data_IF_467168699397
#
_entry.id   IF_467168699397
#
_cell.length_a   1.000
_cell.length_b   1.000
_cell.length_c   1.000
_cell.angle_alpha   90.00
_cell.angle_beta   90.00
_cell.angle_gamma   90.00
#
_symmetry.space_group_name_H-M   'P 1'
#
loop_
_entity.id
_entity.type
_entity.pdbx_description
1 polymer ?
#
# COMPACT_ATOMS: atom_id res chain seq x y z
N UNK A 1 16.70 12.18 0.05
CA UNK A 1 15.84 11.31 -0.74
C UNK A 1 14.52 11.09 0.32
N UNK A 2 13.15 11.47 -0.57
CA UNK A 2 12.28 11.01 0.43
C UNK A 2 11.83 9.53 0.32
N UNK A 3 11.82 9.42 1.68
CA UNK A 3 11.34 7.99 1.76
C UNK A 3 9.39 7.96 2.31
N UNK A 4 9.07 6.81 1.97
CA UNK A 4 7.69 6.72 2.04
C UNK A 4 7.08 6.52 3.11
N UNK A 5 5.83 7.17 3.47
CA UNK A 5 5.37 7.34 4.88
C UNK A 5 4.04 6.73 4.30
N UNK A 6 3.31 5.46 5.33
CA UNK A 6 2.10 5.16 5.10
C UNK A 6 1.41 6.85 6.27
N UNK A 7 0.42 6.81 5.92
CA UNK A 7 -0.79 7.82 6.95
C UNK A 7 -1.87 7.13 7.28
N UNK A 8 -2.46 7.29 8.44
CA UNK A 8 -3.48 7.03 8.97
C UNK A 8 -4.62 7.52 9.60
N UNK A 9 -5.19 8.14 9.67
CA UNK A 9 -6.32 8.95 10.39
C UNK A 9 -7.19 7.76 10.28
N UNK A 10 -7.89 7.91 11.79
CA UNK A 10 -9.34 7.40 12.08
C UNK A 10 -9.97 8.11 13.25
N UNK A 11 -11.20 8.60 12.78
CA UNK A 11 -11.99 9.00 13.81
C UNK A 11 -13.02 9.08 14.28
N UNK A 12 -13.95 8.56 15.39
CA UNK A 12 -15.30 8.02 15.08
C UNK A 12 -16.39 9.03 14.85
N UNK A 13 -17.22 8.50 14.53
CA UNK A 13 -18.22 9.43 13.50
C UNK A 13 -19.32 9.99 14.64
N UNK A 14 -19.59 11.01 14.52
CA UNK A 14 -20.59 11.55 15.25
C UNK A 14 -22.10 10.40 15.53
N UNK A 15 -22.79 10.22 16.67
CA UNK A 15 -24.18 10.10 16.11
C UNK A 15 -24.98 10.20 15.31
N UNK A 16 -25.56 9.68 14.34
CA UNK A 16 -26.44 9.72 12.90
C UNK A 16 -26.24 10.47 12.45
N UNK A 17 -24.40 10.53 12.09
CA UNK A 17 -23.96 11.16 10.83
C UNK A 17 -23.39 10.15 9.71
N UNK A 18 -23.62 8.81 9.81
CA UNK A 18 -23.87 7.83 8.82
C UNK A 18 -23.87 8.71 7.40
N UNK A 19 -25.29 8.77 6.91
CA UNK A 19 -25.66 9.37 5.91
C UNK A 19 -25.79 10.49 5.13
N UNK A 20 -25.21 11.37 6.16
CA UNK A 20 -24.60 12.74 5.64
C UNK A 20 -23.23 12.60 5.50
N UNK A 21 -22.12 11.35 6.03
CA UNK A 21 -20.72 10.72 5.62
C UNK A 21 -21.08 10.51 4.78
N UNK A 22 -21.90 9.36 4.15
CA UNK A 22 -22.11 8.67 2.79
C UNK A 22 -22.06 9.71 1.66
N UNK A 23 -22.96 10.92 1.87
CA UNK A 23 -23.32 11.93 0.91
C UNK A 23 -22.05 12.66 0.54
N UNK A 24 -21.43 12.81 1.55
CA UNK A 24 -20.30 13.41 1.52
C UNK A 24 -19.14 12.81 0.78
N UNK A 25 -19.09 11.44 0.81
CA UNK A 25 -17.75 10.43 0.50
C UNK A 25 -18.66 10.33 -1.26
N UNK A 26 -20.00 10.29 -1.51
CA UNK A 26 -20.14 10.00 -2.78
C UNK A 26 -19.58 11.58 -3.46
N UNK A 27 -19.88 12.61 -3.06
CA UNK A 27 -19.68 13.90 -3.82
C UNK A 27 -17.78 13.46 -3.71
N UNK A 28 -17.40 13.43 -2.90
CA UNK A 28 -15.70 13.54 -2.88
C UNK A 28 -15.53 12.38 -4.17
N UNK A 29 -16.15 11.19 -4.23
CA UNK A 29 -16.00 10.51 -5.12
C UNK A 29 -15.81 11.14 -6.47
N UNK A 30 -17.03 11.87 -6.89
CA UNK A 30 -17.48 12.43 -8.01
C UNK A 30 -16.12 13.24 -8.48
N UNK A 31 -15.51 14.02 -7.47
CA UNK A 31 -14.51 15.19 -7.44
C UNK A 31 -13.49 14.72 -7.69
N UNK A 32 -12.68 13.28 -7.11
CA UNK A 32 -11.72 12.84 -7.30
C UNK A 32 -11.87 11.41 -8.92
N UNK A 33 -12.85 11.24 -9.35
CA UNK A 33 -13.00 10.58 -10.75
C UNK A 33 -12.75 11.47 -11.74
N UNK A 34 -13.23 12.85 -11.40
CA UNK A 34 -12.99 13.44 -12.60
C UNK A 34 -11.76 13.91 -12.84
N UNK A 35 -11.02 14.47 -11.87
CA UNK A 35 -9.91 15.33 -11.83
C UNK A 35 -8.83 14.70 -10.52
N UNK A 36 -9.08 14.09 -9.91
CA UNK A 36 -8.54 13.49 -8.39
C UNK A 36 -8.78 14.44 -7.24
N UNK A 37 -9.87 15.70 -7.62
CA UNK A 37 -10.19 16.33 -6.54
C UNK A 37 -8.98 16.70 -5.69
N UNK A 38 -9.65 17.38 -4.72
CA UNK A 38 -8.76 17.82 -2.96
C UNK A 38 -7.64 16.76 -2.90
N UNK A 39 -7.79 15.46 -3.13
CA UNK A 39 -6.78 14.08 -2.59
C UNK A 39 -5.35 14.30 -3.63
N UNK A 40 -5.29 14.77 -5.11
CA UNK A 40 -4.53 15.23 -5.81
C UNK A 40 -3.93 16.33 -5.71
N UNK A 41 -4.41 17.00 -4.94
CA UNK A 41 -3.96 18.58 -4.45
C UNK A 41 -3.23 18.02 -3.27
N UNK A 42 -3.02 17.39 -2.56
CA UNK A 42 -2.35 17.33 -1.18
C UNK A 42 -0.92 16.45 -1.64
N UNK A 43 0.49 17.36 -0.97
CA UNK A 43 1.65 17.40 -1.18
C UNK A 43 1.93 15.73 -1.25
N UNK A 44 2.78 15.47 -2.21
CA UNK A 44 3.52 14.28 -2.55
C UNK A 44 2.87 12.77 -2.40
N UNK A 45 1.39 12.96 -2.55
CA UNK A 45 0.75 11.68 -2.67
C UNK A 45 0.98 10.86 -3.56
N UNK A 46 1.46 9.51 -3.45
CA UNK A 46 0.84 8.35 -4.07
C UNK A 46 -0.33 7.88 -4.69
N UNK A 47 -0.75 7.47 -3.59
CA UNK A 47 -1.98 6.93 -3.32
C UNK A 47 -2.88 7.23 -2.26
N UNK A 48 -3.96 7.34 -1.95
CA UNK A 48 -4.93 7.85 -0.63
C UNK A 48 -6.43 7.78 -1.36
N UNK A 49 -7.05 7.32 -0.10
CA UNK A 49 -7.82 6.67 -0.34
C UNK A 49 -8.98 7.28 1.50
N UNK A 50 -10.64 7.33 1.04
CA UNK A 50 -11.14 7.49 2.51
C UNK A 50 -12.24 6.78 2.58
N UNK A 51 -12.52 6.15 3.71
CA UNK A 51 -13.82 5.47 3.83
C UNK A 51 -14.46 5.36 5.10
N UNK A 52 -15.91 4.68 5.12
CA UNK A 52 -15.84 4.44 6.35
C UNK A 52 -15.94 2.95 6.99
N UNK A 53 -15.26 2.92 8.35
CA UNK A 53 -14.72 1.72 8.75
C UNK A 53 -15.67 1.36 9.37
N UNK A 54 -17.10 0.68 9.54
CA UNK A 54 -18.10 -0.07 10.45
C UNK A 54 -17.74 0.09 11.91
N UNK A 55 -18.63 0.34 12.87
CA UNK A 55 -18.70 -0.34 13.94
C UNK A 55 -18.54 -1.33 14.19
N UNK A 56 -18.90 -1.47 15.83
CA UNK A 56 -19.04 -2.88 16.51
C UNK A 56 -20.14 -3.27 17.41
N UNK A 57 -21.03 -3.68 17.48
CA UNK A 57 -21.75 -3.65 18.31
C UNK A 57 -21.38 -4.51 19.70
N UNK A 58 -21.21 -5.60 19.61
CA UNK A 58 -20.19 -6.57 20.46
C UNK A 58 -18.83 -5.89 21.39
N UNK A 59 -18.12 -4.80 20.58
CA UNK A 59 -17.39 -4.61 20.96
C UNK A 59 -17.56 -2.47 21.60
N UNK A 60 -18.60 -2.50 21.37
CA UNK A 60 -19.23 -0.97 21.82
C UNK A 60 -18.60 -0.02 21.30
N UNK A 61 -18.68 -0.06 19.68
CA UNK A 61 -17.52 0.43 18.86
C UNK A 61 -18.15 1.07 17.98
N UNK A 62 -18.57 2.56 17.70
CA UNK A 62 -19.40 3.52 16.50
C UNK A 62 -18.31 3.13 15.22
N UNK A 63 -18.93 3.60 14.25
CA UNK A 63 -18.74 4.20 13.12
C UNK A 63 -17.72 5.43 12.89
N UNK A 64 -16.28 4.92 12.01
CA UNK A 64 -15.45 5.54 11.93
C UNK A 64 -15.45 6.11 10.41
N UNK A 65 -14.81 7.35 10.67
CA UNK A 65 -13.91 7.63 9.58
C UNK A 65 -12.77 7.22 9.25
N UNK A 66 -12.05 6.76 8.20
CA UNK A 66 -10.61 6.30 8.20
C UNK A 66 -10.32 7.20 6.08
N UNK A 67 -9.12 7.92 7.05
CA UNK A 67 -8.39 8.69 5.64
C UNK A 67 -6.87 7.74 5.55
N UNK A 68 -6.51 6.78 4.61
CA UNK A 68 -5.38 6.45 4.60
C UNK A 68 -4.52 6.92 3.29
N UNK A 69 -3.39 7.43 3.52
CA UNK A 69 -2.54 7.83 2.38
C UNK A 69 -0.96 7.56 2.19
N UNK A 70 -0.26 7.37 1.35
CA UNK A 70 1.17 6.68 0.68
C UNK A 70 2.00 7.82 0.06
N UNK A 71 2.40 8.68 0.98
CA UNK A 71 3.60 9.80 0.78
C UNK A 71 4.12 9.99 0.71
N UNK A 72 4.88 10.94 -0.03
CA UNK A 72 7.15 11.21 0.40
C UNK A 72 7.02 12.30 1.82
N UNK A 73 8.01 11.87 2.35
CA UNK A 73 8.72 12.34 3.32
C UNK A 73 8.70 13.89 3.01
N UNK A 74 8.22 15.19 4.45
CA UNK A 74 8.11 14.67 5.38
C UNK A 74 6.71 14.70 5.81
N UNK A 75 5.68 14.07 6.59
CA UNK A 75 4.40 13.99 6.61
C UNK A 75 3.80 15.38 7.06
N UNK A 76 4.29 16.26 7.74
CA UNK A 76 3.59 17.34 7.82
C UNK A 76 3.43 18.38 7.09
N UNK A 77 3.69 18.92 5.69
CA UNK A 77 3.04 19.63 4.92
C UNK A 77 1.81 18.81 4.73
N UNK A 78 1.63 17.48 4.38
CA UNK A 78 0.83 16.51 4.00
C UNK A 78 -0.37 16.89 5.03
N UNK A 79 -0.21 16.66 5.98
CA UNK A 79 -0.63 16.84 7.08
C UNK A 79 -1.62 18.16 7.31
N UNK A 80 -1.20 19.00 6.82
CA UNK A 80 -1.40 20.74 7.41
C UNK A 80 -2.65 20.88 6.04
N UNK A 81 -1.93 20.24 4.86
CA UNK A 81 -2.59 20.32 3.35
C UNK A 81 -4.22 20.00 3.51
N UNK A 82 -3.88 18.30 4.38
CA UNK A 82 -5.38 17.66 4.53
C UNK A 82 -6.09 18.69 5.63
N UNK A 83 -5.69 19.19 6.80
CA UNK A 83 -6.83 19.74 7.83
C UNK A 83 -7.30 21.37 6.74
N UNK A 84 -6.49 21.73 6.39
CA UNK A 84 -6.85 23.05 5.47
C UNK A 84 -7.90 23.15 4.51
N UNK A 85 -7.91 21.64 3.88
CA UNK A 85 -9.32 21.32 3.09
C UNK A 85 -9.66 21.71 3.13
N UNK A 86 -11.42 21.97 2.18
CA UNK A 86 -12.76 22.29 2.52
C UNK A 86 -13.33 20.87 3.01
N UNK A 87 -13.43 20.14 1.48
CA UNK A 87 -13.89 19.34 0.85
C UNK A 87 -13.81 17.93 2.56
N UNK A 88 -12.59 17.89 2.14
CA UNK A 88 -12.10 16.83 3.34
C UNK A 88 -12.11 17.13 5.03
N UNK A 89 -12.03 18.53 5.06
CA UNK A 89 -12.40 19.05 6.16
C UNK A 89 -14.23 19.31 6.93
N UNK A 90 -14.98 19.26 5.70
CA UNK A 90 -16.51 18.57 5.37
C UNK A 90 -16.72 17.55 6.16
N UNK A 91 -15.80 16.23 5.61
CA UNK A 91 -16.10 14.95 6.31
C UNK A 91 -15.11 14.70 7.66
N UNK A 92 -14.56 15.48 7.57
CA UNK A 92 -14.03 15.35 9.40
C UNK A 92 -14.87 15.96 10.65
N UNK A 93 -15.57 16.82 9.83
CA UNK A 93 -16.59 18.14 10.79
C UNK A 93 -17.84 16.57 11.22
N UNK A 94 -17.98 15.71 10.75
CA UNK A 94 -18.56 14.42 10.81
C UNK A 94 -18.05 14.10 11.71
N UNK A 95 -16.90 13.92 12.34
CA UNK A 95 -16.32 13.36 13.21
C UNK A 95 -16.22 13.93 14.85
N UNK A 96 -16.55 12.99 16.05
CA UNK A 96 -16.12 13.59 17.34
C UNK A 96 -15.37 14.10 17.56
N UNK A 97 -15.22 15.45 18.33
CA UNK A 97 -14.10 16.58 18.48
C UNK A 97 -13.59 17.14 17.70
N UNK A 98 -14.02 17.40 16.41
CA UNK A 98 -13.80 18.39 15.40
C UNK A 98 -13.96 19.20 15.19
N UNK A 99 -12.82 20.49 15.66
CA UNK A 99 -12.85 22.07 15.31
C UNK A 99 -13.84 22.89 14.44
N UNK A 100 -15.43 22.59 14.68
CA UNK A 100 -15.65 22.83 13.88
C UNK A 100 -16.20 24.79 13.64
N UNK A 101 -15.68 25.21 12.88
CA UNK A 101 -15.27 26.92 12.54
C UNK A 101 -14.32 27.46 13.48
N UNK A 102 -13.11 25.98 13.55
CA UNK A 102 -12.10 25.99 14.63
C UNK A 102 -10.99 26.88 12.93
N UNK A 103 -9.55 27.06 14.55
CA UNK A 103 -8.74 27.61 13.62
C UNK A 103 -7.87 26.17 12.47
N UNK A 104 -7.33 26.31 11.56
CA UNK A 104 -6.74 25.62 10.41
C UNK A 104 -5.33 24.83 11.55
N UNK A 105 -5.10 25.75 12.57
CA UNK A 105 -3.80 25.17 13.49
C UNK A 105 -4.91 23.81 14.94
N UNK A 106 -6.27 24.35 14.82
CA UNK A 106 -6.55 23.38 15.44
C UNK A 106 -7.18 22.00 14.58
N UNK A 107 -7.78 22.45 13.64
CA UNK A 107 -7.37 21.01 13.06
C UNK A 107 -6.69 20.02 12.54
N UNK A 108 -5.77 20.68 12.17
CA UNK A 108 -4.11 20.04 11.98
C UNK A 108 -4.10 19.42 13.19
N UNK A 109 -3.62 19.94 14.49
CA UNK A 109 -4.00 19.09 15.63
C UNK A 109 -4.37 18.04 16.07
N UNK A 110 -5.75 18.22 15.71
CA UNK A 110 -7.05 17.32 15.80
C UNK A 110 -6.69 15.87 14.79
N UNK A 111 -6.37 16.27 13.51
CA UNK A 111 -6.09 14.82 12.31
C UNK A 111 -4.72 14.64 13.19
N UNK A 112 -3.75 14.88 13.64
CA UNK A 112 -2.09 14.48 14.18
C UNK A 112 -2.96 13.65 15.67
N UNK A 113 -3.90 14.37 16.45
CA UNK A 113 -4.24 13.46 17.22
C UNK A 113 -4.78 12.05 17.36
N UNK A 114 -5.71 11.72 16.05
CA UNK A 114 -6.46 11.09 15.30
C UNK A 114 -5.23 10.05 14.59
N UNK A 115 -4.50 10.24 13.96
CA UNK A 115 -3.10 9.50 13.24
C UNK A 115 -3.03 7.87 14.42
N UNK A 116 -3.43 7.06 13.51
CA UNK A 116 -3.05 5.49 13.91
C UNK A 116 -1.70 4.84 13.58
N UNK A 117 -1.20 4.23 14.45
CA UNK A 117 0.10 3.70 13.72
C UNK A 117 -0.08 2.09 13.13
N UNK A 118 0.53 2.46 11.76
CA UNK A 118 0.70 1.10 10.67
C UNK A 118 1.44 -0.08 11.54
N UNK A 119 1.07 -1.45 11.60
CA UNK A 119 1.43 -2.09 11.97
C UNK A 119 2.55 -2.89 11.30
N UNK A 120 2.38 -3.51 9.54
CA UNK A 120 3.35 -3.59 8.95
C UNK A 120 2.99 -2.90 7.64
N UNK A 121 4.15 -2.12 6.56
CA UNK A 121 3.85 -1.80 5.74
C UNK A 121 5.05 -2.61 4.78
N UNK A 122 4.40 -2.50 2.94
CA UNK A 122 5.16 -2.98 2.23
C UNK A 122 5.18 -1.70 1.18
N UNK A 123 6.23 -1.14 0.65
CA UNK A 123 6.39 -0.27 -0.38
C UNK A 123 7.42 -0.80 -1.54
N UNK A 124 6.67 -0.65 -2.82
CA UNK A 124 7.32 -1.17 -4.04
C UNK A 124 8.95 -0.17 -4.23
N UNK A 125 8.55 1.06 -4.22
CA UNK A 125 9.36 1.54 -4.81
C UNK A 125 10.09 2.37 -3.64
N UNK A 126 10.34 1.79 -2.93
CA UNK A 126 11.79 2.45 -1.87
C UNK A 126 12.42 3.54 -2.36
N UNK A 127 12.02 4.80 -1.45
CA UNK A 127 13.14 5.89 -2.19
C UNK A 127 13.43 6.71 -3.31
N UNK A 128 11.96 6.61 -4.21
CA UNK A 128 11.45 7.36 -5.49
C UNK A 128 9.96 7.79 -4.70
N UNK A 129 10.13 9.16 -5.18
CA UNK A 129 8.79 10.21 -4.52
C UNK A 129 8.21 10.52 -5.93
N UNK A 130 6.82 10.63 -5.70
CA UNK A 130 5.77 10.51 -7.02
C UNK A 130 6.68 11.71 -8.30
N UNK A 131 7.77 12.81 -7.78
CA UNK A 131 7.22 13.49 -8.86
C UNK A 131 8.60 12.71 -10.04
N UNK A 132 9.38 12.11 -9.06
CA UNK A 132 10.15 11.50 -9.88
C UNK A 132 9.68 10.09 -10.59
N UNK A 133 8.61 9.60 -10.08
CA UNK A 133 8.37 8.59 -10.70
C UNK A 133 7.34 9.20 -12.27
N UNK A 134 7.09 10.32 -11.66
CA UNK A 134 6.29 11.11 -13.16
C UNK A 134 7.11 11.83 -14.57
N UNK A 135 8.48 12.05 -13.73
CA UNK A 135 9.84 12.44 -14.34
C UNK A 135 10.29 10.98 -15.01
N UNK A 136 10.02 9.77 -14.87
CA UNK A 136 10.89 8.86 -14.91
C UNK A 136 9.62 8.46 -16.20
N UNK A 137 8.41 8.53 -15.97
CA UNK A 137 7.19 7.88 -17.16
C UNK A 137 7.45 8.83 -18.11
N UNK A 138 7.54 10.25 -17.63
CA UNK A 138 7.29 11.12 -18.89
C UNK A 138 8.74 11.12 -19.64
N UNK A 139 9.86 10.95 -18.94
CA UNK A 139 11.46 10.25 -19.88
C UNK A 139 11.46 9.46 -20.88
N UNK A 140 11.01 8.08 -20.11
CA UNK A 140 9.99 7.01 -21.17
C UNK A 140 9.50 7.50 -22.45
N UNK A 141 8.13 8.43 -22.71
CA UNK A 141 7.42 8.56 -23.28
C UNK A 141 8.09 9.69 -24.52
N UNK A 142 8.83 10.61 -23.99
CA UNK A 142 10.15 11.01 -24.39
C UNK A 142 10.89 10.81 -25.78
N UNK A 143 11.59 9.42 -24.93
CA UNK A 143 12.24 8.42 -25.70
C UNK A 143 11.77 7.90 -26.37
N UNK A 144 10.58 7.01 -26.58
CA UNK A 144 9.49 6.20 -27.48
C UNK A 144 9.26 7.40 -28.40
N UNK A 145 8.99 8.42 -28.20
CA UNK A 145 8.87 9.46 -29.41
C UNK A 145 9.97 9.99 -29.86
N UNK A 146 10.73 10.22 -29.60
CA UNK A 146 12.48 9.99 -30.43
C UNK A 146 12.77 9.05 -31.25
N UNK A 147 12.34 7.90 -30.91
CA UNK A 147 12.47 6.43 -31.58
C UNK A 147 11.69 6.29 -32.68
N UNK A 148 10.28 6.52 -32.64
CA UNK A 148 9.35 6.99 -33.64
C UNK A 148 9.69 7.53 -35.27
N UNK A 149 11.09 8.27 -35.14
CA UNK A 149 11.21 8.86 -36.24
C UNK A 149 12.75 7.97 -36.49
N UNK A 150 12.64 7.61 -37.75
CA UNK A 150 13.92 6.81 -38.06
C UNK A 150 14.95 8.06 -38.55
N UNK A 151 14.98 9.47 -38.82
CA UNK A 151 15.38 10.05 -38.90
C UNK A 151 16.37 10.55 -37.92
N UNK A 152 16.28 9.99 -36.68
CA UNK A 152 16.69 10.51 -35.20
C UNK A 152 17.96 9.12 -35.11
N UNK A 153 18.12 8.03 -36.11
CA UNK A 153 18.55 6.69 -35.39
C UNK A 153 20.00 6.46 -36.84
N UNK A 154 20.87 6.09 -36.01
CA UNK A 154 22.01 5.90 -37.26
C UNK A 154 21.50 4.85 -37.69
N UNK A 155 21.68 5.15 -39.29
CA UNK A 155 21.79 3.55 -40.35
C UNK A 155 22.22 3.03 -40.09
N UNK A 156 22.03 1.50 -40.18
CA UNK A 156 22.72 0.13 -39.83
C UNK A 156 23.27 0.43 -37.98
N UNK A 157 22.96 1.17 -37.14
CA UNK A 157 23.41 1.24 -36.41
C UNK A 157 23.24 0.26 -35.26
N UNK A 158 24.31 0.00 -34.63
CA UNK A 158 24.48 -1.09 -33.30
C UNK A 158 23.55 -0.35 -31.79
N UNK A 159 23.24 -1.61 -31.25
CA UNK A 159 22.02 -0.70 -29.83
C UNK A 159 23.39 0.19 -29.45
N UNK A 160 24.40 -0.30 -29.09
CA UNK A 160 24.92 1.37 -28.05
C UNK A 160 25.35 2.21 -29.24
N UNK A 161 25.26 2.56 -30.23
CA UNK A 161 25.29 3.90 -31.13
C UNK A 161 23.53 4.53 -30.94
N UNK A 162 22.44 3.22 -30.76
CA UNK A 162 20.99 4.16 -30.50
C UNK A 162 20.69 4.43 -29.12
N UNK A 163 21.76 4.08 -28.66
CA UNK A 163 21.60 4.31 -27.00
C UNK A 163 22.30 5.62 -26.59
N UNK A 164 23.46 5.47 -27.57
CA UNK A 164 24.71 6.89 -27.16
C UNK A 164 23.52 8.53 -28.33
N UNK A 165 22.71 7.94 -29.40
CA UNK A 165 22.04 8.86 -29.80
C UNK A 165 20.65 9.45 -28.79
N UNK A 166 19.89 8.22 -28.17
CA UNK A 166 19.15 8.95 -27.22
C UNK A 166 19.66 9.34 -25.98
N UNK A 167 20.85 9.29 -25.64
CA UNK A 167 21.38 10.38 -25.06
C UNK A 167 21.84 11.54 -25.22
N UNK A 168 22.41 11.39 -26.51
CA UNK A 168 22.43 12.88 -26.88
C UNK A 168 20.94 13.63 -26.89
N UNK A 169 20.37 13.38 -27.26
CA UNK A 169 18.57 13.96 -27.59
C UNK A 169 18.69 14.08 -26.06
N UNK A 170 18.84 12.82 -24.92
CA UNK A 170 18.29 13.72 -23.56
C UNK A 170 19.13 15.01 -22.99
N UNK A 171 20.53 14.78 -23.49
CA UNK A 171 21.66 15.83 -23.05
C UNK A 171 21.26 17.24 -23.91
N UNK A 172 20.31 17.17 -25.04
CA UNK A 172 20.03 18.69 -25.11
C UNK A 172 18.45 19.19 -25.10
N UNK A 173 18.19 18.37 -23.89
CA UNK A 173 16.84 18.69 -23.58
C UNK A 173 16.97 19.66 -22.11
N UNK A 174 17.11 20.53 -22.04
CA UNK A 174 17.63 21.10 -20.45
C UNK A 174 16.02 20.22 -19.09
N UNK A 175 15.11 20.15 -20.04
CA UNK A 175 13.79 19.73 -19.31
C UNK A 175 13.94 17.93 -19.06
N UNK A 176 15.09 17.60 -19.63
CA UNK A 176 15.03 15.81 -19.36
C UNK A 176 16.81 15.64 -18.81
N UNK A 177 17.40 16.94 -19.27
CA UNK A 177 19.11 16.46 -18.62
C UNK A 177 19.35 15.94 -17.34
N UNK A 178 18.55 16.38 -16.00
CA UNK A 178 18.64 15.65 -15.37
C UNK A 178 18.51 14.35 -14.99
N UNK A 179 17.80 13.37 -16.34
CA UNK A 179 18.11 11.80 -16.08
C UNK A 179 19.38 11.49 -16.56
N UNK A 180 20.35 11.93 -16.69
CA UNK A 180 21.68 11.60 -16.98
C UNK A 180 22.13 11.76 -15.83
N UNK A 181 22.25 12.48 -15.04
CA UNK A 181 22.46 11.93 -13.49
C UNK A 181 22.25 10.85 -12.84
N UNK A 182 22.88 10.24 -12.26
CA UNK A 182 22.72 8.70 -11.30
C UNK A 182 21.98 9.27 -10.15
N UNK A 183 20.90 8.92 -10.39
CA UNK A 183 20.00 8.40 -9.40
C UNK A 183 20.95 8.62 -7.43
N UNK A 184 20.29 9.89 -6.85
CA UNK A 184 20.66 9.61 -5.55
C UNK A 184 20.17 8.34 -5.04
N UNK A 185 21.15 7.42 -4.38
CA UNK A 185 20.71 6.32 -2.97
C UNK A 185 20.12 6.66 -2.09
N UNK A 186 19.14 5.84 -1.11
CA UNK A 186 19.09 6.26 -0.06
C UNK A 186 20.42 6.62 0.58
N UNK A 187 19.80 8.03 2.00
CA UNK A 187 20.74 9.03 2.18
C UNK A 187 21.75 7.36 3.55
N UNK A 188 23.18 8.14 3.78
CA UNK A 188 23.60 7.24 5.13
C UNK A 188 23.08 7.19 6.37
N UNK A 189 21.89 7.88 6.56
CA UNK A 189 21.49 8.32 8.29
C UNK A 189 19.77 7.20 7.56
N UNK A 190 19.75 7.01 6.21
CA UNK A 190 18.79 5.80 6.41
C UNK A 190 19.45 4.77 6.68
N UNK A 191 20.40 3.92 5.64
CA UNK A 191 21.03 3.17 5.35
C UNK A 191 21.16 2.59 7.05
N UNK A 192 22.09 3.58 7.75
CA UNK A 192 22.53 3.48 9.08
C UNK A 192 21.41 2.99 10.19
N UNK A 193 20.42 3.26 9.84
CA UNK A 193 18.87 3.04 10.42
C UNK A 193 18.60 1.49 9.87
N UNK A 194 18.50 1.62 9.13
CA UNK A 194 17.49 0.24 8.47
C UNK A 194 18.96 -1.33 8.45
N UNK A 195 20.42 -0.65 8.77
CA UNK A 195 21.05 -1.49 9.09
C UNK A 195 20.68 -1.98 10.64
N UNK A 196 21.08 -0.75 11.62
CA UNK A 196 20.42 -0.88 13.05
C UNK A 196 19.70 -1.70 13.13
N UNK A 197 18.58 -1.39 12.58
CA UNK A 197 17.23 -2.09 12.63
C UNK A 197 17.67 -3.76 12.07
N UNK A 198 17.77 -3.66 11.21
CA UNK A 198 18.32 -4.98 10.87
C UNK A 198 18.83 -6.02 12.09
N UNK A 199 19.87 -5.36 12.36
CA UNK A 199 20.66 -6.15 13.73
C UNK A 199 20.26 -6.17 15.14
N UNK A 200 19.65 -4.94 15.24
CA UNK A 200 19.11 -4.78 16.72
C UNK A 200 18.23 -5.76 17.06
N UNK A 201 16.90 -6.24 16.42
CA UNK A 201 16.10 -7.09 17.00
C UNK A 201 16.56 -8.66 16.61
N UNK A 202 16.91 -9.46 16.25
CA UNK A 202 17.67 -10.23 16.32
C UNK A 202 19.03 -10.68 17.57
N UNK A 203 19.61 -9.80 17.81
CA UNK A 203 20.76 -9.07 18.55
C UNK A 203 20.01 -9.29 20.06
N UNK A 204 18.36 -8.11 20.02
CA UNK A 204 17.81 -8.63 20.99
C UNK A 204 17.16 -10.18 21.48
N UNK A 205 16.58 -10.45 20.63
CA UNK A 205 15.69 -11.35 20.50
C UNK A 205 16.74 -13.04 20.93
N UNK A 206 17.84 -13.04 20.59
CA UNK A 206 19.12 -14.47 20.41
C UNK A 206 19.08 -14.43 21.67
N UNK A 207 19.24 -14.10 22.91
CA UNK A 207 19.81 -14.14 24.47
C UNK A 207 18.42 -14.34 24.96
N UNK A 208 17.24 -14.22 24.50
CA UNK A 208 16.19 -14.29 25.21
C UNK A 208 14.99 -15.74 24.40
N UNK A 209 15.82 -16.27 23.19
CA UNK A 209 15.47 -17.62 22.71
C UNK A 209 15.34 -18.67 23.20
N UNK A 210 15.70 -19.30 24.48
CA UNK A 210 15.82 -20.06 25.61
C UNK A 210 14.63 -20.24 26.30
N UNK A 211 14.02 -18.86 26.55
CA UNK A 211 12.42 -18.57 26.80
C UNK A 211 11.59 -18.47 25.60
N UNK A 212 11.81 -17.63 24.65
CA UNK A 212 10.94 -17.56 23.75
C UNK A 212 10.39 -18.57 22.50
N UNK A 213 11.51 -19.52 22.45
CA UNK A 213 11.41 -21.09 21.74
C UNK A 213 10.41 -21.59 22.26
N UNK A 214 10.34 -22.23 23.57
CA UNK A 214 9.70 -23.03 24.06
C UNK A 214 7.92 -22.09 24.41
N UNK A 215 8.48 -21.18 24.63
CA UNK A 215 6.72 -20.41 24.81
C UNK A 215 5.97 -20.28 23.28
N UNK A 216 6.85 -20.13 22.37
CA UNK A 216 6.41 -20.09 20.99
C UNK A 216 5.73 -21.59 20.50
N UNK A 217 6.64 -22.68 20.95
CA UNK A 217 6.53 -24.13 20.08
C UNK A 217 4.74 -24.22 21.37
N UNK A 218 4.78 -23.77 22.33
CA UNK A 218 3.82 -23.69 23.33
C UNK A 218 2.49 -23.06 22.81
N UNK A 219 2.43 -21.70 22.72
CA UNK A 219 1.63 -21.50 22.06
C UNK A 219 1.01 -21.71 20.58
N UNK A 220 1.79 -22.27 19.79
CA UNK A 220 1.85 -22.54 18.41
C UNK A 220 0.74 -23.94 18.28
N UNK A 221 0.92 -24.99 19.46
CA UNK A 221 0.32 -26.34 20.16
C UNK A 221 -1.05 -25.71 20.24
N UNK A 222 -1.41 -24.73 20.95
CA UNK A 222 -2.29 -24.06 21.86
C UNK A 222 -3.07 -23.90 20.83
N UNK A 223 -2.48 -22.82 19.67
CA UNK A 223 -2.76 -22.31 18.42
C UNK A 223 -3.79 -23.53 17.64
N UNK A 224 -2.70 -24.34 17.65
CA UNK A 224 -3.15 -25.60 16.77
C UNK A 224 -4.76 -26.61 17.26
N UNK A 225 -4.32 -26.46 18.51
CA UNK A 225 -5.54 -26.84 19.60
C UNK A 225 -7.06 -26.29 19.31
N UNK A 226 -6.66 -24.54 19.34
CA UNK A 226 -8.46 -23.91 18.79
C UNK A 226 -8.44 -23.78 17.57
N UNK A 227 -7.61 -23.94 16.59
CA UNK A 227 -7.78 -23.92 14.82
C UNK A 227 -8.84 -25.28 14.21
N UNK A 228 -9.13 -25.93 15.94
CA UNK A 228 -9.98 -27.12 15.77
C UNK A 228 -10.88 -26.88 15.52
N UNK A 229 -11.77 -25.59 16.45
CA UNK A 229 -12.82 -25.32 16.71
C UNK A 229 -13.03 -23.99 16.03
N UNK A 230 -12.71 -23.94 14.69
CA UNK A 230 -12.71 -22.12 14.19
C UNK A 230 -13.99 -22.29 12.85
N UNK A 231 -14.94 -21.47 13.11
CA UNK A 231 -15.97 -22.18 12.50
C UNK A 231 -15.73 -21.01 10.90
N UNK A 232 -15.86 -21.32 10.40
CA UNK A 232 -15.48 -20.41 8.94
C UNK A 232 -17.16 -19.77 8.58
N UNK A 233 -16.83 -18.27 8.35
CA UNK A 233 -17.80 -17.60 8.14
C UNK A 233 -18.64 -18.12 6.06
N UNK A 234 -19.95 -18.70 6.19
CA UNK A 234 -19.96 -19.33 4.88
C UNK A 234 -21.03 -18.90 4.16
N UNK A 235 -21.69 -17.43 4.67
CA UNK A 235 -22.79 -16.56 4.35
C UNK A 235 -22.09 -15.73 3.00
N UNK A 236 -22.57 -15.81 2.05
CA UNK A 236 -22.59 -14.70 0.92
C UNK A 236 -22.74 -12.93 1.03
N UNK A 237 -21.76 -12.03 0.73
CA UNK A 237 -22.22 -10.91 0.78
C UNK A 237 -23.28 -10.72 0.01
N UNK A 238 -24.04 -9.29 0.23
CA UNK A 238 -25.09 -8.85 0.02
C UNK A 238 -24.76 -8.37 -1.96
N UNK A 239 -26.41 -8.53 -2.83
CA UNK A 239 -25.50 -8.25 -3.93
C UNK A 239 -25.77 -6.88 -4.23
N UNK A 240 -26.01 -5.86 -3.37
CA UNK A 240 -26.08 -4.54 -2.91
C UNK A 240 -24.55 -4.03 -2.66
N UNK A 241 -24.05 -5.02 -1.82
CA UNK A 241 -22.60 -4.86 -1.23
C UNK A 241 -21.60 -4.84 -2.56
N UNK A 242 -21.91 -6.12 -3.03
CA UNK A 242 -20.88 -6.40 -3.96
C UNK A 242 -21.19 -5.47 -5.01
N UNK A 243 -22.00 -4.80 -5.13
CA UNK A 243 -22.09 -3.80 -6.62
C UNK A 243 -21.57 -2.46 -6.15
N UNK A 244 -21.66 -2.22 -4.72
CA UNK A 244 -21.01 -1.00 -4.25
C UNK A 244 -19.49 -1.32 -4.57
N UNK A 245 -18.98 -2.64 -4.37
CA UNK A 245 -17.34 -2.46 -4.02
C UNK A 245 -17.33 -2.61 -5.49
N UNK A 246 -17.54 -3.25 -6.54
CA UNK A 246 -17.05 -3.22 -7.61
C UNK A 246 -17.44 -2.30 -8.63
N UNK A 247 -18.01 -1.34 -7.99
CA UNK A 247 -17.69 0.41 -8.79
C UNK A 247 -16.37 0.57 -8.62
N UNK A 248 -15.49 0.25 -7.81
CA UNK A 248 -14.10 0.87 -7.51
C UNK A 248 -13.61 0.04 -7.71
N UNK A 249 -13.50 -1.02 -8.91
CA UNK A 249 -12.63 -2.11 -9.29
C UNK A 249 -12.45 -2.29 -10.83
N UNK A 250 -10.85 -2.63 -10.83
CA UNK A 250 -10.64 -2.94 -12.24
C UNK A 250 -11.51 -2.14 -13.26
N UNK A 251 -10.95 -0.83 -12.89
CA UNK A 251 -11.06 0.38 -14.24
C UNK A 251 -9.93 0.80 -14.47
N UNK A 252 -9.01 0.80 -13.93
CA UNK A 252 -7.53 1.50 -14.56
C UNK A 252 -6.46 0.12 -14.60
N UNK A 253 -5.14 0.09 -14.71
CA UNK A 253 -3.91 -0.11 -14.08
C UNK A 253 -3.85 -0.66 -12.57
N UNK A 254 -3.93 0.63 -12.03
CA UNK A 254 -3.66 -0.22 -10.40
C UNK A 254 -5.06 -0.17 -9.61
N UNK A 255 -5.52 -0.68 -8.84
CA UNK A 255 -6.90 -0.76 -8.27
C UNK A 255 -6.82 -1.07 -6.79
N UNK A 256 -7.51 -0.22 -6.28
CA UNK A 256 -7.32 -0.25 -4.71
C UNK A 256 -8.07 -1.70 -3.63
N UNK A 257 -7.37 -2.45 -3.32
CA UNK A 257 -8.41 -3.59 -1.97
C UNK A 257 -8.37 -2.52 -0.51
N UNK A 258 -9.23 -2.91 0.16
CA UNK A 258 -9.76 -2.25 1.35
C UNK A 258 -10.26 -3.52 2.03
N UNK A 259 -9.69 -4.06 3.10
CA UNK A 259 -10.73 -4.91 4.18
C UNK A 259 -10.09 -5.16 5.48
N UNK A 260 -11.43 -5.03 6.04
CA UNK A 260 -11.39 -4.76 7.88
C UNK A 260 -11.99 -6.38 8.46
N UNK A 261 -11.15 -6.79 9.30
CA UNK A 261 -11.99 -8.05 9.83
C UNK A 261 -11.81 -7.91 11.65
N UNK A 262 -12.54 -8.49 12.13
CA UNK A 262 -12.61 -8.49 13.96
C UNK A 262 -11.48 -9.61 13.70
N UNK A 263 -10.62 -9.52 15.18
CA UNK A 263 -9.40 -10.32 15.48
C UNK A 263 -10.73 -11.52 16.52
N UNK A 264 -9.89 -12.78 16.00
CA UNK A 264 -10.50 -14.42 16.92
C UNK A 264 -10.43 -13.91 18.59
N UNK A 265 -11.47 -14.09 19.72
CA UNK A 265 -11.15 -13.83 20.46
C UNK A 265 -9.88 -14.00 21.70
N UNK A 266 -9.51 -13.77 22.52
CA UNK A 266 -8.79 -14.30 23.28
C UNK A 266 -7.00 -13.54 23.22
N UNK A 267 -6.02 -13.71 24.36
CA UNK A 267 -4.88 -12.82 24.43
C UNK A 267 -3.95 -13.29 23.32
N UNK A 268 -4.15 -15.07 23.41
CA UNK A 268 -3.41 -16.07 22.22
C UNK A 268 -3.70 -15.26 21.40
N UNK A 269 -4.67 -15.40 20.47
CA UNK A 269 -4.91 -14.45 18.81
C UNK A 269 -4.46 -13.13 18.85
N UNK A 270 -4.52 -12.55 19.98
CA UNK A 270 -4.19 -10.89 19.91
C UNK A 270 -2.21 -10.88 19.71
N UNK A 271 -2.21 -11.50 20.70
CA UNK A 271 -0.68 -11.95 20.48
C UNK A 271 0.17 -12.51 19.44
N UNK A 272 -0.68 -13.40 19.03
CA UNK A 272 -0.24 -13.80 17.54
C UNK A 272 -0.29 -13.00 16.23
N UNK A 273 -1.14 -12.78 16.01
CA UNK A 273 -1.33 -11.35 14.87
C UNK A 273 -0.60 -10.15 15.31
N UNK A 274 0.20 -10.63 16.16
CA UNK A 274 1.10 -9.17 16.26
C UNK A 274 2.42 -9.27 15.89
N UNK A 275 2.29 -10.37 16.74
CA UNK A 275 3.84 -11.13 16.69
C UNK A 275 3.98 -11.46 14.86
N UNK A 276 2.78 -12.02 13.94
CA UNK A 276 2.55 -11.85 12.86
C UNK A 276 3.31 -11.04 11.83
N UNK A 277 2.53 -9.93 12.42
CA UNK A 277 2.70 -8.34 11.96
C UNK A 277 4.06 -7.93 12.11
N UNK A 278 4.68 -8.10 13.06
CA UNK A 278 6.04 -7.72 13.72
C UNK A 278 6.76 -7.93 12.25
N UNK A 279 6.97 -9.10 12.84
CA UNK A 279 7.56 -10.66 11.75
C UNK A 279 7.87 -10.33 10.09
N UNK A 280 6.74 -9.86 10.02
CA UNK A 280 6.46 -9.72 8.49
C UNK A 280 6.51 -8.19 8.20
N UNK A 281 6.85 -7.08 9.01
CA UNK A 281 7.07 -5.88 8.74
C UNK A 281 8.74 -5.75 8.57
N UNK A 282 9.05 -7.02 9.66
CA UNK A 282 11.20 -7.29 9.75
C UNK A 282 11.06 -7.39 8.14
N UNK A 283 10.34 -8.32 7.73
CA UNK A 283 10.84 -9.44 6.23
C UNK A 283 10.35 -8.34 5.29
N UNK A 284 8.88 -7.31 5.16
CA UNK A 284 9.33 -6.69 4.24
C UNK A 284 10.13 -5.48 4.24
N UNK A 285 10.85 -5.40 5.49
CA UNK A 285 11.74 -4.00 5.26
C UNK A 285 13.10 -4.87 4.38
N UNK A 286 13.21 -5.82 4.72
CA UNK A 286 15.03 -6.26 4.85
C UNK A 286 14.84 -7.52 3.51
N UNK A 287 13.89 -8.48 3.67
CA UNK A 287 13.70 -9.38 2.56
C UNK A 287 13.00 -9.19 0.91
N UNK A 288 12.22 -8.50 1.17
CA UNK A 288 11.06 -8.43 0.36
C UNK A 288 10.87 -6.77 -0.48
N UNK A 289 12.29 -6.28 0.34
CA UNK A 289 12.09 -4.41 -0.12
C UNK A 289 12.46 -4.28 -1.39
N UNK A 290 12.48 -5.83 -2.62
CA UNK A 290 12.97 -4.98 -3.85
C UNK A 290 12.04 -5.64 -4.74
N UNK A 291 11.14 -5.21 -5.49
CA UNK A 291 9.96 -5.47 -6.33
C UNK A 291 9.68 -6.81 -6.00
N UNK A 292 9.10 -7.86 -4.96
CA UNK A 292 8.49 -8.85 -4.66
C UNK A 292 8.34 -8.91 -3.42
N UNK A 293 7.21 -8.88 -3.23
CA UNK A 293 6.53 -8.94 -1.75
C UNK A 293 6.05 -10.90 -2.08
N UNK A 294 7.19 -11.65 -1.69
CA UNK A 294 7.46 -12.80 -1.37
C UNK A 294 6.75 -13.95 -2.74
N UNK A 295 6.72 -13.15 -3.95
CA UNK A 295 6.50 -13.71 -5.18
C UNK A 295 5.46 -12.72 -6.04
N UNK A 296 4.72 -11.97 -5.26
CA UNK A 296 3.98 -10.78 -5.60
C UNK A 296 4.27 -9.84 -6.46
N UNK A 297 4.59 -9.32 -7.99
CA UNK A 297 5.13 -8.00 -7.69
C UNK A 297 4.09 -6.97 -8.33
N UNK A 298 2.75 -7.05 -8.11
CA UNK A 298 1.76 -6.56 -9.19
C UNK A 298 1.37 -5.22 -7.65
N UNK A 299 1.96 -5.58 -6.40
CA UNK A 299 1.49 -4.84 -5.21
C UNK A 299 2.40 -3.51 -5.57
N UNK A 300 1.84 -2.56 -5.12
CA UNK A 300 2.80 -0.90 -5.12
C UNK A 300 2.77 -0.86 -3.65
N UNK A 301 1.79 -0.29 -2.70
CA UNK A 301 1.66 -0.35 -1.43
C UNK A 301 1.00 -1.30 -0.58
N UNK A 302 1.27 -2.07 0.44
CA UNK A 302 0.02 -2.39 1.72
C UNK A 302 0.75 -2.29 2.56
N UNK A 303 -0.78 -2.06 3.35
CA UNK A 303 -0.30 -1.95 5.16
C UNK A 303 -1.54 -3.02 5.83
N UNK A 304 -1.04 -3.22 7.00
CA UNK A 304 -1.86 -4.05 8.31
C UNK A 304 -2.05 -2.43 9.43
N UNK A 305 -3.11 -2.24 9.57
CA UNK A 305 -3.48 -1.39 10.58
C UNK A 305 -4.35 -2.28 11.99
N UNK A 306 -3.40 -2.14 13.02
CA UNK A 306 -4.43 -2.68 14.64
C UNK A 306 -4.87 -1.65 14.89
N UNK A 307 -6.30 -2.09 15.53
CA UNK A 307 -7.44 -1.21 16.03
C UNK A 307 -7.79 -2.05 17.05
N UNK A 308 -8.60 -0.70 17.74
CA UNK A 308 -9.23 -1.11 19.45
C UNK A 308 -8.22 -1.89 20.68
N UNK A 309 -6.93 -1.83 20.19
CA UNK A 309 -6.62 -2.87 21.36
C UNK A 309 -6.24 -4.17 20.69
N UNK A 310 -5.88 -3.94 19.26
CA UNK A 310 -5.82 -5.19 18.62
C UNK A 310 -6.91 -6.21 18.05
N UNK A 311 -8.20 -5.54 18.76
CA UNK A 311 -9.14 -6.35 18.07
C UNK A 311 -9.37 -6.33 16.90
N UNK A 312 -9.59 -5.17 16.33
CA UNK A 312 -9.47 -5.61 14.94
C UNK A 312 -8.75 -4.65 14.33
N UNK A 313 -8.34 -5.14 12.64
CA UNK A 313 -7.37 -4.81 11.73
C UNK A 313 -7.81 -4.46 10.22
N UNK A 314 -7.27 -3.57 9.99
CA UNK A 314 -7.34 -3.06 8.54
C UNK A 314 -6.61 -3.37 7.54
N UNK A 315 -6.74 -4.31 6.17
CA UNK A 315 -5.78 -4.48 5.26
C UNK A 315 -6.47 -3.49 4.46
N UNK A 316 -4.82 -2.79 3.67
CA UNK A 316 -5.29 -1.85 2.39
C UNK A 316 -3.97 -2.08 1.32
N UNK A 317 -4.11 -2.19 0.31
CA UNK A 317 -3.31 -2.47 -0.95
C UNK A 317 -3.84 -1.55 -1.92
N UNK A 318 -2.59 -0.89 -2.75
CA UNK A 318 -3.12 -0.81 -4.48
C UNK A 318 -1.73 -1.87 -5.35
N UNK A 319 -2.55 -2.19 -5.94
CA UNK A 319 -2.45 -3.28 -7.16
C UNK A 319 -2.61 -3.25 -7.81
N UNK A 320 -1.91 -3.94 -9.28
CA UNK A 320 -1.66 -4.11 -10.61
C UNK A 320 -3.17 -4.82 -11.43
N UNK A 321 -3.74 -4.90 -12.06
CA UNK A 321 -4.47 -5.71 -13.21
C UNK A 321 -5.80 -5.90 -12.14
N UNK A 322 -6.39 -6.86 -12.44
CA UNK A 322 -7.77 -7.41 -11.40
C UNK A 322 -8.17 -7.53 -10.18
N UNK A 323 -8.93 -8.02 -9.62
CA UNK A 323 -9.32 -7.96 -8.22
C UNK A 323 -9.13 -9.70 -8.60
N UNK A 324 -9.56 -10.42 -8.79
CA UNK A 324 -9.43 -11.31 -9.43
C UNK A 324 -8.45 -12.35 -9.56
N UNK A 325 -7.57 -11.62 -10.45
CA UNK A 325 -5.75 -11.82 -10.25
C UNK A 325 -5.16 -11.76 -9.07
N UNK A 326 -5.28 -10.83 -8.51
CA UNK A 326 -4.73 -10.11 -7.24
C UNK A 326 -5.25 -11.39 -6.38
N UNK A 327 -6.19 -12.07 -6.11
CA UNK A 327 -6.71 -12.68 -5.33
C UNK A 327 -6.58 -14.17 -5.53
N UNK A 328 -5.98 -14.64 -6.85
CA UNK A 328 -4.82 -15.58 -7.28
C UNK A 328 -3.94 -15.68 -7.19
N UNK A 329 -3.07 -14.85 -7.33
CA UNK A 329 -1.70 -14.36 -6.76
C UNK A 329 -1.53 -14.72 -5.23
N UNK A 330 -2.20 -14.14 -4.67
CA UNK A 330 -2.33 -14.77 -2.76
C UNK A 330 -2.65 -16.40 -2.63
N UNK A 331 -3.50 -16.28 -3.45
CA UNK A 331 -3.74 -17.99 -2.75
C UNK A 331 -2.68 -19.17 -3.73
N UNK A 332 -1.96 -18.91 -4.68
CA UNK A 332 -0.88 -19.43 -5.54
C UNK A 332 0.36 -19.23 -5.09
N UNK A 333 0.65 -17.92 -4.40
CA UNK A 333 2.23 -17.46 -4.35
C UNK A 333 2.32 -18.01 -2.70
N UNK A 334 1.44 -16.78 -2.27
CA UNK A 334 1.54 -16.31 -0.86
C UNK A 334 0.67 -16.92 0.41
N UNK A 335 -0.05 -18.03 -0.16
CA UNK A 335 -0.98 -18.07 0.80
C UNK A 335 -0.94 -18.67 2.66
N UNK A 336 0.77 -19.31 2.54
CA UNK A 336 0.90 -19.05 4.04
C UNK A 336 1.07 -18.01 4.48
N UNK A 337 1.48 -16.83 3.83
CA UNK A 337 1.41 -15.21 4.57
C UNK A 337 0.42 -14.90 4.55
N UNK A 338 -0.08 -15.01 3.74
CA UNK A 338 -1.83 -14.10 3.91
C UNK A 338 -2.22 -15.20 5.28
N UNK A 339 -2.50 -16.59 5.18
CA UNK A 339 -2.83 -17.41 6.44
C UNK A 339 -2.46 -17.04 7.96
N UNK A 340 -1.36 -16.76 7.72
CA UNK A 340 -0.32 -16.49 9.16
C UNK A 340 -0.92 -15.19 9.91
N UNK A 341 -1.53 -14.23 9.04
CA UNK A 341 -1.91 -12.70 9.23
C UNK A 341 -3.50 -13.22 9.66
N UNK A 342 -4.50 -13.53 8.62
CA UNK A 342 -5.71 -13.33 8.41
C UNK A 342 -6.66 -15.22 9.18
N UNK A 343 -5.65 -15.87 9.30
CA UNK A 343 -5.88 -16.94 10.39
C UNK A 343 -6.16 -16.55 11.51
N UNK A 344 -5.92 -15.24 12.09
CA UNK A 344 -6.75 -14.71 13.26
C UNK A 344 -7.72 -14.01 13.00
N UNK A 345 -8.25 -13.82 12.12
CA UNK A 345 -9.93 -13.06 11.80
C UNK A 345 -10.82 -13.76 12.18
N UNK A 346 -11.97 -13.42 12.80
CA UNK A 346 -13.05 -14.01 12.74
C UNK A 346 -13.61 -14.35 11.44
N UNK A 347 -14.13 -15.85 11.40
CA UNK A 347 -14.93 -16.27 10.07
C UNK A 347 -13.86 -16.70 9.24
N UNK A 348 -12.45 -16.49 9.24
CA UNK A 348 -11.35 -16.86 8.22
C UNK A 348 -11.78 -18.14 8.00
N UNK A 349 -11.24 -18.90 6.60
CA UNK A 349 -11.38 -20.14 6.38
C UNK A 349 -10.36 -21.18 7.20
N UNK A 350 -10.30 -22.27 7.52
CA UNK A 350 -10.14 -23.53 8.76
C UNK A 350 -8.57 -23.53 7.66
N UNK A 351 -7.31 -23.27 8.93
CA UNK A 351 -5.99 -23.18 8.96
C UNK A 351 -5.61 -24.44 9.71
N UNK A 352 -4.50 -25.16 8.94
CA UNK A 352 -3.60 -25.83 10.24
C UNK A 352 -2.02 -25.12 10.01
N UNK A 353 -2.02 -25.12 11.61
CA UNK A 353 -0.42 -24.62 12.09
C UNK A 353 -0.53 -22.72 11.41
N UNK A 354 -1.54 -22.19 11.63
CA UNK A 354 -1.50 -20.52 10.84
C UNK A 354 -1.55 -20.71 9.54
N UNK A 355 -0.62 -21.64 8.89
CA UNK A 355 0.18 -21.20 7.56
C UNK A 355 -0.95 -22.11 6.44
N UNK A 356 -0.93 -23.11 6.65
CA UNK A 356 -1.58 -24.49 5.84
C UNK A 356 -3.20 -24.43 5.56
N UNK A 357 -3.75 -24.73 4.35
CA UNK A 357 -5.05 -24.50 4.17
C UNK A 357 -5.44 -23.25 3.95
N UNK A 358 -6.70 -23.14 4.81
CA UNK A 358 -6.75 -21.50 4.79
C UNK A 358 -7.28 -21.06 3.28
N UNK A 359 -6.47 -19.76 3.04
CA UNK A 359 -6.54 -19.58 1.65
C UNK A 359 -6.38 -20.59 0.38
N UNK A 360 -6.24 -21.67 0.47
CA UNK A 360 -6.49 -22.81 -0.49
C UNK A 360 -7.64 -23.52 -0.56
N UNK A 361 -8.68 -23.07 0.47
CA UNK A 361 -10.19 -23.25 0.22
C UNK A 361 -10.65 -22.04 -0.33
N UNK A 362 -10.66 -21.90 -1.76
CA UNK A 362 -10.67 -20.75 -2.49
C UNK A 362 -11.83 -19.78 -2.99
N UNK A 363 -12.65 -20.62 -3.13
CA UNK A 363 -14.20 -20.34 -2.98
C UNK A 363 -14.53 -19.85 -1.13
N UNK A 364 -14.41 -20.23 -0.55
CA UNK A 364 -14.59 -19.53 1.34
C UNK A 364 -13.74 -18.22 1.35
N UNK A 365 -11.94 -18.39 1.08
CA UNK A 365 -11.26 -17.63 0.91
C UNK A 365 -11.84 -16.20 0.16
N UNK A 366 -12.17 -16.00 -1.18
CA UNK A 366 -12.81 -15.61 -2.25
C UNK A 366 -13.66 -14.56 -1.47
N UNK A 367 -14.80 -15.54 -1.23
CA UNK A 367 -16.04 -15.12 -0.39
C UNK A 367 -16.21 -14.62 1.05
N UNK A 368 -15.30 -14.74 1.47
CA UNK A 368 -14.71 -13.95 3.05
C UNK A 368 -14.00 -12.84 2.95
N UNK A 369 -13.14 -12.87 2.04
CA UNK A 369 -12.44 -11.48 1.40
C UNK A 369 -13.52 -10.18 0.48
N UNK A 370 -14.56 -10.80 0.05
CA UNK A 370 -15.60 -10.31 -0.33
C UNK A 370 -16.37 -9.65 0.31
N UNK A 371 -16.52 -10.05 1.57
CA UNK A 371 -17.75 -9.67 2.47
C UNK A 371 -16.92 -8.71 3.20
N UNK A 372 -15.67 -8.73 3.73
CA UNK A 372 -14.81 -7.76 4.34
C UNK A 372 -14.45 -6.56 3.38
N UNK A 373 -14.52 -6.91 2.66
CA UNK A 373 -13.96 -5.90 1.58
C UNK A 373 -15.10 -4.47 2.11
N UNK A 374 -14.18 -3.45 2.14
CA UNK A 374 -14.60 -2.00 2.29
C UNK A 374 -14.68 -1.31 0.95
N UNK A 375 -15.78 -0.43 0.15
CA UNK A 375 -15.94 0.33 -0.62
C UNK A 375 -15.05 1.64 0.31
N UNK A 376 -14.29 2.41 -1.08
CA UNK A 376 -13.58 3.86 -0.96
C UNK A 376 -13.54 4.64 -1.66
N UNK A 377 -13.66 5.97 -1.47
CA UNK A 377 -13.13 6.57 -2.34
C UNK A 377 -11.21 6.83 -2.18
N UNK A 378 -10.79 6.67 -3.34
CA UNK A 378 -9.75 6.16 -3.83
C UNK A 378 -9.14 7.02 -4.98
N UNK A 379 -7.65 7.48 -4.74
CA UNK A 379 -7.02 8.72 -5.86
C UNK A 379 -5.77 7.99 -6.06
N UNK A 380 -5.07 7.64 -7.08
CA UNK A 380 -3.81 7.21 -7.64
C UNK A 380 -3.08 8.13 -8.37
N UNK A 381 -1.66 8.84 -7.72
CA UNK A 381 -1.32 9.69 -8.69
C UNK A 381 -0.24 9.33 -10.21
N UNK A 382 -0.23 7.93 -10.08
CA UNK A 382 0.21 7.33 -11.46
C UNK A 382 -0.50 6.30 -11.64
N UNK A 383 -1.97 6.19 -11.56
CA UNK A 383 -3.01 4.79 -11.75
C UNK A 383 -2.70 4.22 -12.76
N UNK A 384 -1.84 5.04 -13.89
CA UNK A 384 -2.20 4.57 -15.32
C UNK A 384 -0.40 3.45 -15.70
N UNK A 385 0.44 3.52 -14.44
CA UNK A 385 1.91 3.09 -14.29
C UNK A 385 1.67 1.62 -13.40
N UNK A 386 1.88 0.59 -14.22
CA UNK A 386 1.95 -0.66 -13.27
C UNK A 386 3.46 -0.73 -12.21
N UNK A 387 3.20 -1.65 -11.50
CA UNK A 387 4.52 -1.89 -10.45
C UNK A 387 6.05 -1.88 -11.74
N UNK A 388 5.73 -2.85 -12.44
CA UNK A 388 6.46 -3.28 -13.78
C UNK A 388 7.26 -2.03 -14.52
N UNK A 389 5.89 -1.18 -14.70
CA UNK A 389 6.44 0.33 -15.49
C UNK A 389 7.83 0.91 -14.67
N UNK A 390 6.87 0.73 -13.74
CA UNK A 390 7.67 1.58 -12.51
C UNK A 390 9.28 1.06 -12.41
N UNK A 391 9.52 -0.08 -12.30
CA UNK A 391 10.47 -0.90 -12.53
C UNK A 391 11.41 -0.33 -13.76
N UNK A 392 10.72 -0.73 -14.63
CA UNK A 392 11.22 -0.14 -16.19
C UNK A 392 11.75 0.85 -15.91
N UNK A 393 11.23 1.95 -16.03
CA UNK A 393 11.29 3.28 -15.67
C UNK A 393 12.77 3.73 -14.90
N UNK A 394 13.11 3.24 -13.89
CA UNK A 394 13.62 3.34 -13.24
C UNK A 394 15.34 2.30 -13.91
N UNK A 395 15.11 1.43 -14.40
CA UNK A 395 15.90 0.70 -15.26
C UNK A 395 16.31 1.68 -16.51
N UNK A 396 15.50 2.26 -17.23
CA UNK A 396 15.95 3.09 -18.11
C UNK A 396 16.43 4.32 -18.13
N UNK A 397 15.82 5.08 -16.97
CA UNK A 397 16.83 6.17 -16.21
C UNK A 397 18.18 5.97 -16.20
N UNK A 398 17.91 4.69 -15.04
CA UNK A 398 19.73 4.38 -14.78
C UNK A 398 20.80 4.20 -15.98
N UNK A 399 20.44 3.67 -16.94
CA UNK A 399 20.89 3.47 -17.75
C UNK A 399 21.53 4.61 -18.82
N UNK A 400 20.71 5.73 -18.78
CA UNK A 400 21.24 6.75 -19.66
C UNK A 400 22.46 7.87 -18.26
N UNK A 401 22.71 7.06 -17.45
CA UNK A 401 23.76 7.54 -16.51
C UNK A 401 25.10 7.26 -17.01
N UNK A 402 25.41 6.43 -17.91
CA UNK A 402 26.72 5.81 -18.20
C UNK A 402 26.66 5.08 -19.82
N UNK A 403 28.09 4.80 -20.17
CA UNK A 403 27.14 4.29 -21.97
C UNK A 403 27.50 2.78 -21.34
N UNK A 404 26.77 2.47 -22.26
CA UNK A 404 26.72 0.51 -22.47
C UNK A 404 27.13 -0.42 -23.55
N UNK A 405 27.75 -1.21 -23.76
CA UNK A 405 28.27 -2.18 -24.26
C UNK A 405 27.06 -2.63 -25.41
N UNK A 406 26.88 -3.17 -26.33
CA UNK A 406 25.97 -3.45 -27.44
C UNK A 406 25.15 -4.76 -26.47
N UNK A 407 25.37 -5.26 -26.00
CA UNK A 407 24.86 -6.43 -25.21
C UNK A 407 23.23 -5.69 -24.03
N UNK A 408 24.50 -4.85 -23.16
CA UNK A 408 23.83 -4.55 -22.59
C UNK A 408 22.86 -3.08 -22.88
N UNK A 409 22.77 -2.40 -24.28
CA UNK A 409 21.90 -1.42 -24.83
C UNK A 409 21.07 -1.92 -25.58
N UNK A 410 21.24 -3.39 -25.56
CA UNK A 410 19.65 -4.23 -26.28
C UNK A 410 19.01 -4.67 -25.36
N UNK A 411 19.66 -5.15 -24.40
CA UNK A 411 18.56 -5.03 -22.99
C UNK A 411 18.47 -4.30 -22.45
N UNK A 412 18.64 -2.99 -22.51
CA UNK A 412 18.07 -1.46 -22.18
C UNK A 412 17.50 -1.49 -23.26
N UNK A 413 17.52 -1.07 -24.36
CA UNK A 413 16.36 -0.98 -25.42
C UNK A 413 15.06 -1.67 -25.62
N UNK A 414 15.19 -3.19 -25.22
CA UNK A 414 14.38 -3.92 -25.02
C UNK A 414 13.16 -3.55 -23.94
N UNK A 415 13.50 -2.76 -22.85
CA UNK A 415 12.85 -2.17 -22.00
C UNK A 415 11.67 -0.66 -22.63
N UNK A 416 11.88 -0.40 -23.72
CA UNK A 416 11.12 0.47 -24.43
C UNK A 416 9.73 -0.17 -25.24
#
# INVERSE_FOLDING_TARGET
MPHQILVTVRAPLKPGRGPETAHLLEALRKTVEHDGGPLAQLPGVHFARVFVLPGDDELDITDSLVYLSEIDAPQRPHLRALAADGELGALFAQCVGYPDGGSRRAAARWVRQHQVRVATRYVHTVGRGVDQVRDEARLRAEIETFLDDPAHLPVGGSPAEVHEAIRRFVAGRPDLAWALRPAAGPGLAFRARELLHAVAWPALLLPLAPVLLPAAVLGLLAIRRRESRDVPETERPTSAHVATITRGEDHGTVNPFTAYGQVKVGLLRRTTIVVALRGLDYAARHWYSRDNLAGVRSIHFARWVLLDGGRRVIFASDYDGSQESYMDDFIDRIAWGVNLVFSNGRGYPPTRWLIKDGARYEELYKRYLRRHQLPSVWFAACGDLSARNLDDNAVLRAGLAGELTDEEARTWLALL
#
